data_IF_850744108648
#
_entry.id   IF_850744108648
#
_cell.length_a   1.000
_cell.length_b   1.000
_cell.length_c   1.000
_cell.angle_alpha   90.00
_cell.angle_beta   90.00
_cell.angle_gamma   90.00
#
_symmetry.space_group_name_H-M   'P 1'
#
loop_
_entity.id
_entity.type
_entity.pdbx_description
1 polymer ?
#
# COMPACT_ATOMS: atom_id res chain seq x y z
N UNK A 1 39.29 54.89 22.78
CA UNK A 1 39.07 54.76 21.13
C UNK A 1 39.75 53.72 20.87
N UNK A 2 38.36 52.43 20.57
CA UNK A 2 39.16 51.17 20.27
C UNK A 2 37.84 50.47 19.74
N UNK A 3 38.30 49.89 18.79
CA UNK A 3 37.61 48.64 18.75
C UNK A 3 38.78 47.55 18.00
N UNK A 4 38.13 46.58 18.81
CA UNK A 4 39.16 45.25 18.56
C UNK A 4 37.56 44.41 17.94
N UNK A 5 37.16 43.92 16.66
CA UNK A 5 36.84 42.29 16.99
C UNK A 5 37.52 41.48 15.87
N UNK A 6 37.74 40.13 16.88
CA UNK A 6 38.12 39.34 15.78
C UNK A 6 36.96 37.92 16.23
N UNK A 7 37.70 36.96 15.07
CA UNK A 7 37.31 35.55 15.11
C UNK A 7 35.19 35.58 15.13
N UNK A 8 34.88 34.58 14.51
CA UNK A 8 34.35 34.28 14.24
C UNK A 8 33.79 32.70 12.97
N UNK A 9 34.86 32.19 12.86
CA UNK A 9 34.52 30.60 12.02
C UNK A 9 33.49 30.27 12.02
N UNK A 10 33.34 29.16 11.16
CA UNK A 10 32.01 29.48 10.41
C UNK A 10 30.98 27.91 11.62
N UNK A 11 29.64 28.42 11.70
CA UNK A 11 28.51 27.73 12.56
C UNK A 11 28.41 27.13 10.77
N UNK A 12 28.97 26.09 10.26
CA UNK A 12 28.39 25.05 9.23
C UNK A 12 27.45 24.22 10.11
N UNK A 13 25.93 24.80 9.88
CA UNK A 13 24.97 24.14 10.74
C UNK A 13 25.00 22.94 9.22
N UNK A 14 25.25 21.75 9.03
CA UNK A 14 24.75 20.45 8.86
C UNK A 14 23.02 20.64 8.97
N UNK A 15 22.59 20.76 8.03
CA UNK A 15 21.22 20.64 7.94
C UNK A 15 21.04 18.87 7.92
N UNK A 16 20.73 18.80 9.52
CA UNK A 16 19.90 17.36 9.37
C UNK A 16 18.60 16.82 8.54
N UNK A 17 18.77 16.45 7.38
CA UNK A 17 18.34 16.39 6.72
C UNK A 17 17.38 15.18 6.69
N UNK A 18 16.15 15.60 8.07
CA UNK A 18 15.14 14.32 8.01
C UNK A 18 14.50 13.82 6.94
N UNK A 19 14.48 12.35 6.59
CA UNK A 19 14.20 12.02 5.81
C UNK A 19 12.37 12.20 6.16
N UNK A 20 11.40 12.80 5.27
CA UNK A 20 10.25 12.93 5.47
C UNK A 20 9.94 11.47 5.85
N UNK A 21 9.29 11.10 6.52
CA UNK A 21 8.20 9.91 6.68
C UNK A 21 7.02 10.00 5.77
N UNK A 22 6.60 9.33 4.88
CA UNK A 22 5.63 9.27 3.78
C UNK A 22 4.50 9.02 4.93
N UNK A 23 3.63 10.13 5.45
CA UNK A 23 2.45 10.37 6.07
C UNK A 23 1.81 9.55 5.98
N UNK A 24 1.28 9.34 4.59
CA UNK A 24 0.41 8.39 4.36
C UNK A 24 0.69 6.95 4.09
N UNK A 25 -0.09 5.88 3.91
CA UNK A 25 0.58 4.19 3.66
C UNK A 25 0.81 4.33 2.45
N UNK A 26 0.07 4.92 1.49
CA UNK A 26 0.66 4.62 0.07
C UNK A 26 1.34 5.52 -0.81
N UNK A 27 2.44 6.29 0.58
CA UNK A 27 3.56 7.09 -0.31
C UNK A 27 4.76 6.42 0.08
N UNK A 28 4.64 5.18 0.89
CA UNK A 28 5.68 4.02 0.67
C UNK A 28 6.47 3.62 -0.55
N UNK A 29 7.84 4.06 -0.55
CA UNK A 29 8.83 3.78 -1.67
C UNK A 29 9.52 2.45 -2.08
N UNK A 30 8.78 1.56 -1.51
CA UNK A 30 8.94 -0.07 -1.31
C UNK A 30 7.56 -0.44 -1.93
N UNK A 31 6.76 -0.04 -2.12
CA UNK A 31 5.37 -0.46 -2.73
C UNK A 31 5.54 -0.95 -4.11
N UNK A 32 5.35 -1.91 -4.44
CA UNK A 32 5.31 -2.58 -6.00
C UNK A 32 3.55 -2.87 -6.37
N UNK A 33 3.30 -1.78 -7.63
CA UNK A 33 2.01 -1.14 -8.33
C UNK A 33 1.60 -2.74 -8.71
N UNK A 34 0.31 -2.71 -7.89
CA UNK A 34 -0.62 -4.27 -8.43
C UNK A 34 -0.72 -4.42 -10.26
N UNK A 35 -0.99 -3.09 -10.78
CA UNK A 35 -0.99 -3.09 -12.63
C UNK A 35 0.76 -3.36 -12.97
N UNK A 36 1.93 -3.76 -12.27
CA UNK A 36 3.08 -3.84 -12.81
C UNK A 36 3.18 -5.77 -13.00
N UNK A 37 3.68 -5.80 -14.17
CA UNK A 37 3.38 -6.92 -14.32
C UNK A 37 4.78 -7.81 -13.20
N UNK A 38 5.82 -6.57 -12.82
CA UNK A 38 6.81 -7.10 -12.09
C UNK A 38 6.87 -7.27 -10.80
N UNK A 39 5.23 -7.09 -10.66
CA UNK A 39 4.90 -7.36 -9.31
C UNK A 39 4.59 -9.03 -8.99
N UNK A 40 4.59 -9.54 -9.79
CA UNK A 40 4.18 -11.16 -9.77
C UNK A 40 5.23 -11.57 -10.23
N UNK A 41 5.05 -12.91 -9.49
CA UNK A 41 6.21 -14.26 -9.39
C UNK A 41 5.66 -14.48 -10.65
N UNK A 42 4.51 -14.32 -11.33
CA UNK A 42 4.26 -15.26 -12.71
C UNK A 42 4.65 -14.15 -13.91
N UNK A 43 5.14 -13.02 -13.70
CA UNK A 43 5.87 -12.13 -14.76
C UNK A 43 4.22 -11.40 -15.36
N UNK A 44 2.99 -11.50 -14.59
CA UNK A 44 1.97 -11.06 -15.51
C UNK A 44 1.08 -10.39 -13.97
N UNK A 45 -0.03 -9.46 -14.88
CA UNK A 45 -0.84 -9.38 -13.69
C UNK A 45 -2.17 -10.16 -13.36
N UNK A 46 -2.96 -10.44 -11.67
CA UNK A 46 -3.58 -11.00 -11.89
C UNK A 46 -4.97 -10.90 -12.77
N UNK A 47 -5.43 -12.00 -13.43
CA UNK A 47 -6.40 -12.18 -14.20
C UNK A 47 -8.44 -12.51 -13.00
N UNK A 48 -9.16 -12.60 -13.67
CA UNK A 48 -10.38 -12.72 -12.81
C UNK A 48 -10.10 -14.15 -12.55
N UNK A 49 -10.68 -14.49 -11.37
CA UNK A 49 -10.92 -16.07 -11.51
C UNK A 49 -9.21 -16.23 -10.60
N UNK A 50 -8.26 -15.06 -10.63
CA UNK A 50 -6.98 -15.87 -10.06
C UNK A 50 -7.08 -15.88 -8.25
N UNK A 51 -6.11 -16.58 -7.91
CA UNK A 51 -5.88 -16.97 -6.61
C UNK A 51 -4.73 -16.10 -5.66
N UNK A 52 -4.68 -14.91 -5.78
CA UNK A 52 -3.45 -13.98 -5.20
C UNK A 52 -2.97 -14.13 -3.91
N UNK A 53 -1.27 -14.13 -4.20
CA UNK A 53 -0.91 -14.42 -2.71
C UNK A 53 -0.11 -13.12 -2.56
N UNK A 54 -0.26 -12.46 -1.50
CA UNK A 54 1.28 -11.33 -1.17
C UNK A 54 2.10 -12.34 0.04
N UNK A 55 3.20 -12.35 -0.83
CA UNK A 55 3.74 -13.07 0.41
C UNK A 55 4.77 -12.39 1.33
N UNK A 56 5.12 -12.67 2.73
CA UNK A 56 5.88 -11.85 3.80
C UNK A 56 6.99 -11.20 3.03
N UNK A 57 7.22 -9.69 3.50
CA UNK A 57 7.84 -8.65 3.10
C UNK A 57 7.56 -7.93 1.74
N UNK A 58 7.07 -8.38 0.79
CA UNK A 58 6.19 -7.61 -0.39
C UNK A 58 5.30 -6.95 0.24
N UNK A 59 5.17 -5.55 -0.01
CA UNK A 59 4.34 -4.68 0.05
C UNK A 59 3.64 -4.14 -1.51
N UNK A 60 2.49 -4.31 -1.59
CA UNK A 60 1.97 -3.66 -3.16
C UNK A 60 0.62 -2.74 -2.40
N UNK A 61 0.70 -2.24 -3.59
CA UNK A 61 -0.36 -0.54 -4.13
C UNK A 61 -1.73 -1.45 -4.97
N UNK A 62 -2.50 -0.84 -4.33
CA UNK A 62 -3.55 -1.43 -5.45
C UNK A 62 -3.98 0.31 -5.95
N UNK A 63 -3.25 0.56 -7.21
CA UNK A 63 -2.65 1.59 -7.98
C UNK A 63 -3.87 2.10 -9.23
N UNK A 64 -4.94 0.67 -9.24
CA UNK A 64 -5.68 0.66 -10.88
C UNK A 64 -6.78 -0.11 -10.31
N UNK A 65 -7.96 -0.13 -11.30
CA UNK A 65 -9.28 -1.23 -11.27
C UNK A 65 -8.72 -3.00 -11.40
N UNK A 66 -8.76 -3.31 -10.46
CA UNK A 66 -8.63 -4.98 -10.50
C UNK A 66 -9.79 -5.95 -10.85
N UNK A 67 -9.19 -6.73 -11.74
CA UNK A 67 -9.92 -8.09 -12.02
C UNK A 67 -10.85 -8.49 -11.08
N UNK A 68 -12.44 -8.88 -10.66
CA UNK A 68 -12.44 -10.22 -9.62
C UNK A 68 -11.80 -11.16 -9.52
N UNK A 69 -11.28 -11.22 -8.50
CA UNK A 69 -10.59 -12.65 -7.84
C UNK A 69 -11.20 -14.01 -7.27
N UNK A 70 -10.44 -14.74 -7.23
CA UNK A 70 -11.17 -16.11 -6.80
C UNK A 70 -11.19 -16.11 -4.88
N UNK A 71 -9.65 -15.78 -4.03
CA UNK A 71 -9.28 -14.89 -3.30
C UNK A 71 -7.94 -14.33 -3.35
N UNK A 72 -7.65 -14.02 -1.80
CA UNK A 72 -6.90 -13.04 -1.89
C UNK A 72 -6.18 -13.47 -0.52
N UNK A 73 -5.00 -13.48 -0.66
CA UNK A 73 -4.07 -14.04 1.09
C UNK A 73 -3.07 -13.17 0.78
N UNK A 74 -2.77 -12.59 1.94
CA UNK A 74 -1.73 -11.67 2.28
C UNK A 74 -0.99 -11.86 3.43
N UNK A 75 0.21 -12.31 3.82
CA UNK A 75 1.22 -12.49 4.43
C UNK A 75 1.90 -11.12 4.58
N UNK A 76 2.03 -10.33 3.60
CA UNK A 76 3.02 -9.35 3.49
C UNK A 76 2.17 -8.02 3.51
N UNK A 77 1.89 -6.78 2.75
CA UNK A 77 1.69 -5.66 3.22
C UNK A 77 0.83 -5.33 1.69
N UNK A 78 -0.93 -5.05 1.73
CA UNK A 78 -1.43 -4.21 0.52
C UNK A 78 -2.20 -3.02 1.15
N UNK A 79 -1.82 -2.41 0.77
CA UNK A 79 -2.18 -0.57 0.29
C UNK A 79 -3.34 -0.34 -0.59
N UNK A 80 -4.15 -0.06 -0.24
CA UNK A 80 -5.48 0.86 -1.14
C UNK A 80 -4.72 2.03 -1.79
N UNK A 81 -4.24 2.24 -3.00
CA UNK A 81 -3.85 3.68 -3.36
C UNK A 81 -4.71 4.65 -3.37
N UNK A 82 -4.15 6.22 -3.24
CA UNK A 82 -5.57 7.26 -3.48
C UNK A 82 -5.57 7.36 -4.59
N UNK A 83 -6.53 6.35 -5.64
CA UNK A 83 -7.03 6.43 -7.01
C UNK A 83 -8.18 6.53 -6.39
N UNK A 84 -9.47 6.63 -7.45
CA UNK A 84 -10.89 6.60 -7.27
C UNK A 84 -10.97 5.42 -8.01
N UNK A 85 -12.08 4.88 -7.58
CA UNK A 85 -12.97 3.86 -8.78
C UNK A 85 -12.67 2.40 -8.36
N UNK A 86 -11.54 2.18 -7.52
CA UNK A 86 -11.52 1.14 -6.96
C UNK A 86 -12.46 -0.04 -6.56
N UNK A 87 -12.12 -1.24 -7.42
CA UNK A 87 -13.10 -2.15 -6.68
C UNK A 87 -12.48 -3.26 -6.38
N UNK A 88 -12.83 -3.90 -4.94
CA UNK A 88 -12.70 -5.48 -4.61
C UNK A 88 -13.44 -6.43 -4.40
N UNK A 89 -13.57 -7.14 -5.85
CA UNK A 89 -14.61 -8.36 -5.99
C UNK A 89 -13.80 -9.86 -5.56
N UNK A 90 -13.75 -10.27 -4.63
CA UNK A 90 -13.18 -11.85 -4.08
C UNK A 90 -14.33 -12.50 -3.19
N UNK A 91 -13.94 -13.95 -3.18
CA UNK A 91 -14.75 -14.76 -2.57
C UNK A 91 -14.49 -14.75 -0.87
N UNK A 92 -13.35 -14.11 -0.60
CA UNK A 92 -12.50 -13.56 1.22
C UNK A 92 -11.35 -13.06 0.90
N UNK A 93 -10.86 -12.36 1.54
CA UNK A 93 -9.88 -11.93 1.91
C UNK A 93 -8.99 -12.53 3.54
N UNK A 94 -7.81 -13.19 3.27
CA UNK A 94 -7.12 -13.82 4.32
C UNK A 94 -6.03 -12.67 4.48
N UNK A 95 -6.27 -11.88 5.90
CA UNK A 95 -5.39 -10.81 6.33
C UNK A 95 -4.18 -11.51 7.53
N UNK A 96 -2.60 -11.87 7.25
CA UNK A 96 -2.09 -12.23 8.02
C UNK A 96 -1.22 -11.62 8.45
N UNK A 97 -0.63 -10.64 7.86
CA UNK A 97 -0.26 -9.76 7.46
C UNK A 97 -0.25 -8.45 7.81
N UNK A 98 -0.36 -7.44 6.71
CA UNK A 98 -1.44 -5.81 6.71
C UNK A 98 -1.58 -5.60 5.03
N UNK A 99 -3.04 -4.86 6.26
CA UNK A 99 -4.13 -4.40 5.12
C UNK A 99 -4.49 -2.74 5.46
N UNK A 100 -4.34 -1.68 4.66
CA UNK A 100 -4.51 -0.16 4.80
C UNK A 100 -5.14 0.16 4.34
N UNK A 101 -5.73 0.95 4.35
CA UNK A 101 -6.71 2.03 3.57
C UNK A 101 -6.76 3.26 4.53
N UNK A 102 -6.07 4.17 4.01
CA UNK A 102 -5.51 5.05 5.00
C UNK A 102 -4.24 4.96 6.43
N UNK A 103 -4.20 5.93 7.50
CA UNK A 103 -4.22 5.57 8.34
C UNK A 103 -4.72 6.93 9.63
N UNK A 104 -4.08 7.12 10.86
CA UNK A 104 -4.63 7.87 11.82
C UNK A 104 -4.11 9.57 11.20
N UNK A 105 -3.11 9.29 11.01
CA UNK A 105 -2.28 10.75 10.67
C UNK A 105 -2.38 11.19 8.56
N UNK A 106 -3.40 10.07 7.97
CA UNK A 106 -3.89 10.05 6.61
C UNK A 106 -4.61 9.93 5.77
N UNK A 107 -5.86 10.44 6.36
CA UNK A 107 -7.10 10.14 6.03
C UNK A 107 -7.57 9.75 4.75
N UNK A 108 -7.74 8.44 4.62
CA UNK A 108 -8.52 8.05 3.22
C UNK A 108 -9.91 9.07 2.76
N UNK A 109 -9.84 9.96 1.64
CA UNK A 109 -11.06 10.59 1.81
C UNK A 109 -11.88 10.02 0.52
N UNK A 110 -11.31 8.76 -0.53
CA UNK A 110 -11.87 7.90 -1.24
C UNK A 110 -13.27 6.88 -0.61
N UNK A 111 -14.10 6.12 -1.71
CA UNK A 111 -14.46 5.33 -1.02
C UNK A 111 -13.52 4.20 -1.46
N UNK A 112 -13.47 3.00 -0.91
CA UNK A 112 -12.98 1.54 -1.03
C UNK A 112 -14.09 0.81 -0.75
N UNK A 113 -14.61 0.55 -2.01
CA UNK A 113 -15.49 -0.94 -1.89
C UNK A 113 -15.07 -1.84 -1.90
N UNK A 114 -15.48 -3.22 -1.19
CA UNK A 114 -14.87 -4.51 -0.80
C UNK A 114 -16.36 -5.02 -1.37
N UNK A 115 -16.04 -6.37 -2.18
CA UNK A 115 -17.84 -7.00 -2.20
C UNK A 115 -16.96 -8.77 -2.05
N UNK A 116 -17.62 -9.32 -1.44
CA UNK A 116 -17.12 -10.32 -0.69
C UNK A 116 -18.95 -11.60 -1.67
N UNK A 117 -18.02 -12.07 -2.20
CA UNK A 117 -18.74 -13.55 -2.83
C UNK A 117 -18.78 -14.92 -1.76
N UNK A 118 -19.86 -15.13 -1.17
CA UNK A 118 -20.35 -16.40 -0.71
C UNK A 118 -20.51 -17.32 -1.71
N UNK A 119 -20.62 -18.39 -1.45
CA UNK A 119 -21.01 -19.87 -1.60
C UNK A 119 -22.49 -20.45 -0.79
N UNK A 120 -23.79 -19.93 -1.45
CA UNK A 120 -24.68 -20.64 -0.28
C UNK A 120 -24.35 -22.10 -0.54
N UNK A 121 -24.11 -21.74 1.00
CA UNK A 121 -24.31 -24.29 1.45
C UNK A 121 -25.94 -24.20 1.79
N UNK A 122 -26.41 -24.53 0.28
CA UNK A 122 -27.74 -25.16 0.94
C UNK A 122 -27.41 -26.65 1.12
N UNK A 123 -27.56 -26.88 2.73
CA UNK A 123 -27.81 -28.11 3.51
C UNK A 123 -28.68 -28.60 2.79
N UNK A 124 -28.75 -29.51 1.94
CA UNK A 124 -29.45 -30.55 1.75
C UNK A 124 -29.56 -31.75 2.76
N UNK A 125 -30.15 -31.65 3.84
CA UNK A 125 -30.68 -32.62 4.48
C UNK A 125 -31.77 -32.86 4.26
#
# INVERSE_FOLDING_TARGET
>A
MQPTLWWLTPLLFAAISSKASSSCPWDDPELEKWSDASTWTTGQIPQEGDAVFIPNGKKVILDTQIPRLLHLTINGTLVWGNVDGIRMETSYVLVNGEFHIGSEECNFEQTADIFLYGKEIRNLL
#
